data_IF_054371623202
#
_entry.id   IF_054371623202
#
_cell.length_a   1.000
_cell.length_b   1.000
_cell.length_c   1.000
_cell.angle_alpha   90.00
_cell.angle_beta   90.00
_cell.angle_gamma   90.00
#
_symmetry.space_group_name_H-M   'P 1'
#
loop_
_entity.id
_entity.type
_entity.pdbx_description
1 polymer ?
#
# COMPACT_ATOMS: atom_id res chain seq x y z
N UNK A 1 19.25 10.94 3.79
CA UNK A 1 17.78 11.21 3.31
C UNK A 1 17.55 12.44 3.54
N UNK A 2 17.31 13.17 2.79
CA UNK A 2 16.81 14.60 2.55
C UNK A 2 15.49 15.22 2.00
N UNK A 3 14.90 15.87 3.16
CA UNK A 3 13.70 15.95 3.33
C UNK A 3 12.93 17.25 3.03
N UNK A 4 12.71 17.62 2.23
CA UNK A 4 12.34 19.26 1.68
C UNK A 4 11.06 19.20 1.90
N UNK A 5 10.57 20.73 2.38
CA UNK A 5 9.04 21.27 2.86
C UNK A 5 9.12 22.30 2.46
N UNK A 6 7.84 23.06 1.87
CA UNK A 6 7.42 24.31 1.84
C UNK A 6 5.92 24.20 2.41
N UNK A 7 5.53 25.57 2.44
CA UNK A 7 4.16 25.96 2.88
C UNK A 7 3.24 24.36 2.84
N UNK A 8 2.42 23.99 1.76
CA UNK A 8 1.80 22.98 1.39
C UNK A 8 2.15 21.81 0.97
N UNK A 9 3.85 21.73 1.06
CA UNK A 9 4.25 20.72 -0.51
C UNK A 9 5.40 20.11 1.15
N UNK A 10 5.42 18.67 0.71
CA UNK A 10 6.24 17.57 1.40
C UNK A 10 7.08 16.59 -0.03
N UNK A 11 8.30 16.86 0.17
CA UNK A 11 9.04 15.83 -0.32
C UNK A 11 10.52 14.90 0.27
N UNK A 12 10.03 13.73 0.16
CA UNK A 12 11.41 13.05 0.56
C UNK A 12 12.07 12.39 -0.27
N UNK A 13 13.57 12.63 -0.20
CA UNK A 13 14.43 11.94 -1.04
C UNK A 13 15.30 10.86 -0.62
N UNK A 14 15.93 10.13 -1.24
CA UNK A 14 16.67 8.75 -1.18
C UNK A 14 17.83 9.48 -2.09
N UNK A 15 19.21 10.06 -1.56
CA UNK A 15 19.95 10.36 -2.65
C UNK A 15 19.18 11.66 -3.66
N UNK A 16 19.56 11.31 -4.79
CA UNK A 16 18.61 11.89 -5.73
C UNK A 16 17.82 11.65 -6.26
N UNK A 17 17.01 10.54 -5.83
CA UNK A 17 15.81 9.86 -6.13
C UNK A 17 14.53 10.46 -5.18
N UNK A 18 13.53 10.84 -5.59
CA UNK A 18 12.32 11.40 -4.67
C UNK A 18 11.37 9.98 -4.44
N UNK A 19 11.42 10.04 -3.13
CA UNK A 19 10.56 9.01 -3.02
C UNK A 19 9.10 8.72 -2.69
N UNK A 20 9.24 9.88 -1.83
CA UNK A 20 7.49 11.06 -1.57
C UNK A 20 7.49 12.05 -1.50
N UNK A 21 6.32 12.61 -2.11
CA UNK A 21 5.94 13.51 -2.65
C UNK A 21 3.86 14.04 -2.13
N UNK A 22 4.12 15.22 -1.96
CA UNK A 22 2.98 15.73 -1.41
C UNK A 22 2.76 17.13 -2.05
N UNK A 23 1.98 17.30 -2.84
CA UNK A 23 1.30 18.80 -3.53
C UNK A 23 -0.36 18.52 -3.44
N UNK A 24 -1.17 19.80 -3.59
CA UNK A 24 -2.19 19.94 -3.96
C UNK A 24 -2.36 19.09 -5.85
N UNK A 25 -1.76 19.19 -6.68
CA UNK A 25 -1.83 18.41 -7.65
C UNK A 25 -1.38 16.51 -7.32
N UNK A 26 -0.78 16.51 -6.60
CA UNK A 26 -0.45 15.48 -6.18
C UNK A 26 -0.46 14.68 -4.66
N UNK A 27 -1.83 14.61 -4.21
CA UNK A 27 -1.88 14.30 -3.38
C UNK A 27 -0.89 13.07 -2.55
N UNK A 28 -0.32 12.96 -1.49
CA UNK A 28 0.22 11.82 -0.51
C UNK A 28 -1.11 10.71 -0.34
N UNK A 29 -1.61 10.71 0.47
CA UNK A 29 -2.66 10.72 0.90
C UNK A 29 -4.24 10.73 0.79
N UNK A 30 -4.51 10.07 0.84
CA UNK A 30 -5.99 9.76 0.47
C UNK A 30 -6.76 8.94 1.77
N UNK A 31 -8.04 9.42 2.05
CA UNK A 31 -8.91 8.72 3.33
C UNK A 31 -9.93 8.29 2.83
N UNK A 32 -10.99 7.45 3.56
CA UNK A 32 -11.94 7.34 2.54
C UNK A 32 -12.59 6.18 4.24
N UNK A 33 -14.23 6.12 3.96
CA UNK A 33 -15.24 5.30 4.63
C UNK A 33 -16.00 4.61 3.57
N UNK A 34 -15.45 2.87 4.13
CA UNK A 34 -16.21 1.88 3.15
C UNK A 34 -16.35 0.43 4.28
N UNK A 35 -17.53 -0.62 3.00
CA UNK A 35 -17.24 -1.60 4.24
C UNK A 35 -16.77 -2.45 3.06
N UNK A 36 -16.35 -3.53 3.69
CA UNK A 36 -15.86 -4.63 3.54
C UNK A 36 -16.93 -5.99 3.44
N UNK A 37 -16.81 -6.89 2.02
CA UNK A 37 -17.17 -7.97 2.60
C UNK A 37 -16.44 -8.85 2.23
N UNK A 38 -16.20 -10.24 3.04
CA UNK A 38 -15.19 -11.10 3.22
C UNK A 38 -15.89 -12.58 3.13
N UNK A 39 -15.23 -13.03 2.03
CA UNK A 39 -15.70 -14.22 1.56
C UNK A 39 -14.39 -15.34 1.74
N UNK A 40 -14.39 -16.31 2.76
CA UNK A 40 -13.83 -17.14 3.21
C UNK A 40 -13.49 -18.42 3.19
N UNK A 41 -13.43 -19.44 2.33
CA UNK A 41 -13.35 -20.83 2.13
C UNK A 41 -12.04 -21.49 2.24
N UNK A 42 -11.19 -22.67 3.03
CA UNK A 42 -10.27 -23.28 3.48
C UNK A 42 -8.98 -22.33 3.56
N UNK A 43 -8.95 -21.13 3.88
CA UNK A 43 -7.71 -20.25 3.52
C UNK A 43 -8.00 -19.59 2.27
N UNK A 44 -8.71 -19.25 1.56
CA UNK A 44 -8.83 -18.67 0.64
C UNK A 44 -9.41 -17.44 1.19
N UNK A 45 -9.31 -16.27 0.69
CA UNK A 45 -9.67 -15.23 1.36
C UNK A 45 -10.04 -14.33 -0.19
N UNK A 46 -11.28 -13.87 -0.51
CA UNK A 46 -11.85 -12.86 -1.67
C UNK A 46 -12.89 -11.96 -0.69
N UNK A 47 -11.88 -10.28 -0.76
CA UNK A 47 -12.15 -9.18 -0.14
C UNK A 47 -13.02 -8.39 -1.25
N UNK A 48 -14.08 -7.95 -1.13
CA UNK A 48 -14.88 -6.81 -1.88
C UNK A 48 -14.86 -5.94 -0.81
N UNK A 49 -13.96 -4.88 -1.16
CA UNK A 49 -14.28 -2.96 -1.15
C UNK A 49 -15.21 -2.39 -1.20
N UNK A 50 -16.08 -1.62 -0.70
CA UNK A 50 -17.27 -0.59 -1.03
C UNK A 50 -16.50 0.43 -0.54
N UNK A 51 -16.34 1.09 -0.78
CA UNK A 51 -16.35 2.91 -1.00
C UNK A 51 -17.52 3.65 -0.69
N UNK A 52 -17.14 4.28 0.32
CA UNK A 52 -19.08 5.04 0.66
C UNK A 52 -18.49 6.37 0.02
N UNK A 53 -16.98 6.66 0.21
CA UNK A 53 -16.51 7.97 0.55
C UNK A 53 -14.97 8.10 -0.21
N UNK A 54 -14.34 8.76 -0.74
CA UNK A 54 -12.81 8.61 -0.95
C UNK A 54 -12.39 10.28 -1.50
N UNK A 55 -11.48 10.76 -0.45
CA UNK A 55 -10.78 12.06 -1.16
C UNK A 55 -9.66 12.00 -0.70
N UNK A 56 -8.96 13.19 -1.39
CA UNK A 56 -7.30 13.72 -0.97
C UNK A 56 -7.34 14.38 0.25
N UNK A 57 -5.98 14.29 0.85
CA UNK A 57 -5.98 15.61 2.03
C UNK A 57 -4.99 16.58 1.88
N UNK A 58 -5.45 17.39 1.98
CA UNK A 58 -4.49 18.60 1.94
C UNK A 58 -3.32 18.87 3.32
N UNK A 59 -2.21 19.06 3.35
CA UNK A 59 -1.03 19.58 4.17
C UNK A 59 -1.36 20.73 4.72
N UNK A 60 -1.86 21.03 5.97
CA UNK A 60 -2.33 21.81 6.38
C UNK A 60 -1.29 22.94 7.56
N UNK A 61 -0.39 22.12 8.17
CA UNK A 61 0.74 22.65 8.90
C UNK A 61 2.03 21.47 9.01
N UNK A 62 3.02 22.28 9.14
CA UNK A 62 4.28 21.70 8.94
C UNK A 62 4.85 22.32 10.06
N UNK A 63 5.32 20.95 11.15
CA UNK A 63 6.13 21.44 12.46
C UNK A 63 7.29 20.83 12.12
N UNK A 64 8.77 21.28 11.91
CA UNK A 64 10.05 20.54 11.94
C UNK A 64 10.86 20.53 13.26
N UNK A 65 11.00 19.94 13.76
CA UNK A 65 12.20 19.62 15.05
C UNK A 65 13.48 19.47 14.58
N UNK A 66 14.56 19.03 15.46
CA UNK A 66 15.73 18.42 14.95
C UNK A 66 15.48 17.21 14.59
N UNK A 67 14.49 16.14 15.17
CA UNK A 67 14.48 14.83 14.56
C UNK A 67 13.73 14.57 13.82
N UNK A 68 12.34 14.95 13.95
CA UNK A 68 10.99 14.69 13.25
C UNK A 68 10.83 15.59 12.48
N UNK A 69 10.05 15.49 11.60
CA UNK A 69 9.00 16.22 10.60
C UNK A 69 7.22 15.79 10.90
N UNK A 70 6.59 16.63 11.39
CA UNK A 70 5.23 16.34 11.72
C UNK A 70 4.24 16.95 10.32
N UNK A 71 3.68 16.13 9.81
CA UNK A 71 2.38 17.00 8.92
C UNK A 71 1.30 16.36 9.36
N UNK A 72 0.71 17.46 9.22
CA UNK A 72 -0.85 17.79 9.86
C UNK A 72 -1.39 17.34 8.62
N UNK A 73 -2.47 16.42 8.51
CA UNK A 73 -3.72 16.88 6.92
C UNK A 73 -4.87 16.75 7.37
N UNK A 74 -5.04 18.10 7.37
CA UNK A 74 -6.27 18.75 7.85
C UNK A 74 -6.85 18.02 9.23
N UNK A 75 -7.74 17.57 9.93
CA UNK A 75 -8.67 16.71 10.91
C UNK A 75 -8.41 15.92 10.78
N UNK A 76 -8.02 14.81 10.03
CA UNK A 76 -7.57 13.77 9.69
C UNK A 76 -6.50 12.74 10.29
N UNK A 77 -5.87 12.90 9.84
CA UNK A 77 -4.33 12.48 9.53
C UNK A 77 -2.98 13.60 10.13
N UNK A 78 -1.78 13.07 11.04
CA UNK A 78 -0.90 13.13 11.33
C UNK A 78 0.02 12.38 10.90
N UNK A 79 0.79 12.99 9.93
CA UNK A 79 2.12 11.75 10.03
C UNK A 79 3.06 12.01 10.63
N UNK A 80 3.95 11.53 11.55
CA UNK A 80 5.11 11.61 12.11
C UNK A 80 6.32 11.22 11.56
N UNK A 81 7.47 12.09 10.74
CA UNK A 81 8.36 11.29 10.03
C UNK A 81 9.67 11.52 11.20
N UNK A 82 10.35 10.03 11.12
CA UNK A 82 11.39 10.35 11.80
C UNK A 82 12.46 9.69 10.70
N UNK A 83 13.98 10.34 10.61
CA UNK A 83 14.77 9.72 9.19
C UNK A 83 16.30 9.79 10.20
N UNK A 84 17.02 8.70 10.11
CA UNK A 84 18.43 8.42 10.06
C UNK A 84 19.35 8.40 8.84
N UNK A 85 20.42 7.68 9.16
CA UNK A 85 21.40 8.14 7.90
C UNK A 85 20.57 6.88 7.11
N UNK A 86 20.03 6.03 6.99
CA UNK A 86 19.56 4.47 6.38
C UNK A 86 18.01 4.46 6.34
N UNK A 87 17.65 4.57 7.34
CA UNK A 87 15.83 4.67 8.00
C UNK A 87 15.33 5.33 7.69
N UNK A 88 13.67 6.04 7.39
CA UNK A 88 12.83 6.73 7.92
C UNK A 88 11.88 6.15 8.28
N UNK A 89 11.27 6.20 9.50
CA UNK A 89 9.98 5.59 9.98
C UNK A 89 9.11 6.89 9.62
N UNK A 90 7.83 6.77 8.97
CA UNK A 90 6.14 7.26 9.15
C UNK A 90 5.37 6.71 9.85
N UNK A 91 4.30 7.19 11.15
CA UNK A 91 3.77 7.21 12.30
C UNK A 91 2.69 7.98 11.52
N UNK A 92 1.61 7.22 11.44
CA UNK A 92 0.57 7.62 10.70
C UNK A 92 -0.66 7.53 12.07
N UNK A 93 -0.98 8.80 12.96
CA UNK A 93 -2.02 8.76 13.30
C UNK A 93 -3.04 9.57 13.02
N UNK A 94 -4.25 8.21 13.25
CA UNK A 94 -5.99 8.94 12.78
C UNK A 94 -6.20 9.76 13.60
N UNK A 95 -6.93 11.14 13.42
CA UNK A 95 -7.60 11.57 14.34
C UNK A 95 -9.41 11.79 14.11
N UNK A 96 -10.31 10.77 13.38
CA UNK A 96 -11.44 11.01 12.95
C UNK A 96 -11.77 9.54 13.08
N UNK A 97 -12.71 9.02 13.85
CA UNK A 97 -12.91 7.83 13.49
C UNK A 97 -13.65 7.01 12.85
N UNK A 98 -14.39 8.04 12.50
CA UNK A 98 -15.09 7.79 10.87
C UNK A 98 -14.86 7.56 9.51
N UNK A 99 -13.31 7.60 9.47
CA UNK A 99 -12.49 7.02 8.68
C UNK A 99 -11.67 5.69 9.34
N UNK A 100 -11.74 5.01 7.71
CA UNK A 100 -11.55 3.24 8.18
C UNK A 100 -10.65 2.85 6.58
N UNK A 101 -10.75 3.66 5.56
CA UNK A 101 -9.70 3.42 4.67
C UNK A 101 -8.78 4.72 4.33
N UNK A 102 -7.59 3.95 4.31
CA UNK A 102 -6.22 4.64 4.21
C UNK A 102 -5.43 4.52 2.75
N UNK A 103 -5.44 5.52 2.04
CA UNK A 103 -4.14 5.11 0.96
C UNK A 103 -3.09 5.79 0.46
N UNK A 104 -2.09 5.61 0.86
CA UNK A 104 -0.78 5.85 0.87
C UNK A 104 -0.09 5.99 -0.78
N UNK A 105 0.74 6.71 -1.34
CA UNK A 105 1.40 6.82 -2.31
C UNK A 105 2.69 7.40 -2.48
N UNK A 106 3.20 6.35 -3.21
CA UNK A 106 5.04 6.73 -2.94
C UNK A 106 5.03 7.18 -4.65
N UNK A 107 5.79 8.09 -4.64
CA UNK A 107 6.64 8.62 -5.55
C UNK A 107 7.39 7.65 -6.57
N UNK A 108 7.17 7.42 -7.98
CA UNK A 108 8.00 6.19 -8.65
C UNK A 108 8.49 6.91 -10.13
N UNK A 109 9.40 6.64 -10.64
CA UNK A 109 9.88 7.41 -11.96
C UNK A 109 9.30 5.79 -13.02
N UNK A 110 9.55 6.51 -14.26
CA UNK A 110 8.73 5.82 -15.45
C UNK A 110 9.56 4.55 -15.56
N UNK A 111 10.72 4.14 -15.30
CA UNK A 111 11.86 3.39 -15.18
C UNK A 111 11.48 2.48 -14.20
N UNK A 112 11.08 3.08 -12.88
CA UNK A 112 11.20 1.84 -11.82
C UNK A 112 10.30 0.54 -11.86
N UNK A 113 11.49 0.03 -11.51
CA UNK A 113 11.11 -1.60 -11.03
C UNK A 113 10.41 -1.94 -9.41
N UNK A 114 9.35 -2.30 -9.10
CA UNK A 114 9.19 -3.22 -7.72
C UNK A 114 9.15 -4.53 -7.67
N UNK A 115 9.66 -5.05 -6.55
CA UNK A 115 9.34 -6.69 -6.27
C UNK A 115 9.07 -6.70 -4.97
N UNK A 116 8.79 -7.94 -4.82
CA UNK A 116 8.54 -8.26 -3.33
C UNK A 116 6.86 -8.85 -3.13
N UNK A 117 6.29 -8.18 -2.39
CA UNK A 117 5.15 -8.49 -1.78
C UNK A 117 4.92 -9.92 -1.06
N UNK A 118 5.83 -10.38 -0.72
CA UNK A 118 5.71 -11.91 -0.51
C UNK A 118 6.19 -12.69 -1.55
N UNK A 119 5.55 -14.30 -1.68
CA UNK A 119 5.44 -15.23 -2.43
C UNK A 119 4.89 -14.94 -3.38
N UNK A 120 5.05 -14.05 -4.26
CA UNK A 120 4.05 -13.81 -5.69
C UNK A 120 4.52 -14.66 -6.48
N UNK A 121 3.32 -15.60 -7.35
CA UNK A 121 3.27 -17.38 -8.16
C UNK A 121 3.49 -16.44 -9.15
N UNK A 122 3.40 -15.50 -9.77
CA UNK A 122 2.52 -15.29 -11.66
C UNK A 122 3.40 -14.02 -11.53
N UNK A 123 3.65 -12.76 -10.49
CA UNK A 123 4.61 -11.37 -11.43
C UNK A 123 5.35 -11.22 -11.08
N UNK A 124 6.77 -11.30 -11.39
CA UNK A 124 8.05 -10.78 -10.48
C UNK A 124 8.11 -8.96 -10.91
N UNK A 125 7.49 -8.65 -11.54
CA UNK A 125 7.44 -6.96 -11.13
C UNK A 125 6.02 -7.15 -11.06
N UNK A 126 5.73 -5.93 -9.45
CA UNK A 126 4.62 -5.46 -8.83
C UNK A 126 3.81 -4.14 -9.46
N UNK A 127 4.66 -3.42 -10.76
CA UNK A 127 4.16 -2.34 -10.80
C UNK A 127 3.53 -2.28 -12.09
N UNK A 128 2.14 -1.26 -11.85
CA UNK A 128 0.81 -1.72 -13.49
C UNK A 128 0.01 -2.56 -12.56
N UNK A 129 0.32 -3.74 -11.48
CA UNK A 129 -0.89 -4.25 -11.10
C UNK A 129 -1.65 -4.26 -9.44
N UNK A 130 -2.26 -5.02 -9.30
CA UNK A 130 -2.84 -4.48 -7.96
C UNK A 130 -2.25 -5.80 -7.40
N UNK A 131 -1.42 -5.96 -6.03
CA UNK A 131 -0.92 -7.46 -5.18
C UNK A 131 -2.04 -7.27 -4.22
N UNK A 132 -3.08 -8.18 -3.49
CA UNK A 132 -3.95 -7.92 -2.45
C UNK A 132 -2.74 -8.63 -1.22
N UNK A 133 -2.48 -8.15 -0.40
CA UNK A 133 -1.93 -8.67 0.97
C UNK A 133 -3.11 -9.24 1.99
N UNK A 134 -3.15 -10.31 1.39
CA UNK A 134 -3.52 -11.43 2.29
C UNK A 134 -3.64 -12.50 1.77
N UNK A 135 -3.48 -14.26 2.54
CA UNK A 135 -3.32 -15.22 2.09
C UNK A 135 -4.18 -15.63 1.49
N UNK A 136 -4.24 -16.14 -0.16
CA UNK A 136 -5.14 -17.13 -0.48
C UNK A 136 -4.35 -18.40 -1.14
N UNK A 137 -4.74 -19.17 -0.88
CA UNK A 137 -4.25 -20.92 -1.05
C UNK A 137 -4.65 -21.25 -2.36
N UNK A 138 -3.07 -21.27 -3.49
CA UNK A 138 -3.44 -21.23 -4.62
C UNK A 138 -4.08 -22.90 -4.83
N UNK A 139 -5.33 -22.88 -5.11
CA UNK A 139 -5.39 -24.60 -5.04
C UNK A 139 -4.86 -24.89 -5.99
N UNK A 140 -5.64 -26.48 -6.61
CA UNK A 140 -5.34 -26.96 -8.24
C UNK A 140 -5.14 -26.13 -9.15
N UNK A 141 -4.18 -25.31 -9.55
CA UNK A 141 -3.69 -24.64 -10.86
C UNK A 141 -4.35 -23.48 -10.92
N UNK A 142 -3.51 -22.72 -11.14
CA UNK A 142 -3.69 -21.23 -11.37
C UNK A 142 -4.12 -20.56 -12.61
N UNK A 143 -4.34 -21.38 -13.58
CA UNK A 143 -5.09 -21.75 -14.70
C UNK A 143 -6.10 -21.79 -15.14
N UNK A 144 -7.09 -20.32 -15.20
CA UNK A 144 -8.65 -20.74 -15.13
C UNK A 144 -8.89 -21.29 -16.42
N UNK A 145 -8.22 -21.41 -17.12
CA UNK A 145 -8.42 -22.20 -18.33
C UNK A 145 -8.55 -23.48 -18.69
N UNK A 146 -8.04 -24.33 -17.67
CA UNK A 146 -8.29 -25.71 -17.59
C UNK A 146 -9.34 -26.18 -16.74
N UNK A 147 -10.31 -27.23 -17.15
CA UNK A 147 -10.79 -27.61 -16.38
C UNK A 147 -10.90 -27.95 -15.03
N UNK A 148 -9.83 -28.86 -14.96
CA UNK A 148 -9.29 -29.05 -13.42
C UNK A 148 -9.66 -27.77 -12.28
N UNK A 149 -8.93 -26.85 -12.76
CA UNK A 149 -8.74 -25.02 -12.27
C UNK A 149 -10.46 -24.87 -11.79
N UNK A 150 -10.85 -24.60 -13.09
CA UNK A 150 -12.35 -24.69 -13.18
C UNK A 150 -13.00 -25.22 -12.24
N UNK A 151 -13.30 -26.86 -12.33
CA UNK A 151 -14.26 -27.71 -11.36
C UNK A 151 -13.68 -27.31 -10.23
N UNK A 152 -12.56 -27.30 -9.62
CA UNK A 152 -12.13 -27.02 -8.20
C UNK A 152 -12.87 -25.25 -8.11
N UNK A 153 -13.02 -24.40 -8.89
CA UNK A 153 -13.05 -22.68 -8.29
C UNK A 153 -15.03 -23.21 -8.00
N UNK A 154 -15.21 -24.09 -9.07
CA UNK A 154 -16.73 -23.69 -9.56
C UNK A 154 -17.69 -24.49 -8.28
N UNK A 155 -17.01 -25.70 -8.07
CA UNK A 155 -17.87 -27.08 -7.32
C UNK A 155 -17.06 -26.77 -5.87
N UNK A 156 -16.39 -26.19 -5.59
CA UNK A 156 -15.30 -26.14 -4.16
C UNK A 156 -14.82 -24.88 -4.07
N UNK A 157 -14.89 -23.57 -4.67
CA UNK A 157 -14.32 -22.62 -4.52
C UNK A 157 -12.42 -22.40 -3.93
N UNK A 158 -11.88 -23.67 -4.38
CA UNK A 158 -10.92 -23.81 -4.07
C UNK A 158 -9.75 -23.45 -4.99
N UNK A 159 -9.85 -23.08 -5.94
CA UNK A 159 -8.96 -22.23 -6.75
C UNK A 159 -8.41 -20.89 -6.90
N UNK A 160 -6.88 -21.03 -7.18
CA UNK A 160 -6.37 -19.74 -6.87
C UNK A 160 -6.60 -19.00 -8.34
N UNK A 161 -5.45 -17.37 -8.23
CA UNK A 161 -5.24 -17.40 -9.56
C UNK A 161 -4.16 -16.62 -9.29
N UNK A 162 -3.39 -15.82 -10.41
CA UNK A 162 -2.09 -14.70 -10.51
C UNK A 162 -2.11 -14.06 -9.47
N UNK A 163 -2.68 -13.86 -8.70
CA UNK A 163 -2.74 -12.64 -7.22
C UNK A 163 -2.21 -13.06 -6.54
N UNK A 164 -2.70 -15.00 -6.07
CA UNK A 164 -2.12 -15.55 -4.86
C UNK A 164 -1.23 -15.56 -4.47
N UNK A 165 -1.18 -14.74 -3.05
CA UNK A 165 0.08 -15.64 -2.62
C UNK A 165 -0.19 -16.52 -1.17
N UNK A 166 0.73 -17.41 -0.51
CA UNK A 166 0.70 -18.44 0.60
C UNK A 166 1.87 -17.31 1.37
N UNK A 167 2.30 -16.44 1.54
CA UNK A 167 3.17 -15.66 2.22
C UNK A 167 2.72 -14.00 1.82
N UNK A 168 2.11 -13.39 2.09
CA UNK A 168 1.88 -12.09 1.97
C UNK A 168 2.78 -10.92 2.67
N UNK A 169 3.46 -10.43 2.39
CA UNK A 169 4.29 -9.33 2.89
C UNK A 169 4.31 -7.93 2.56
N UNK A 170 4.31 -7.19 3.80
CA UNK A 170 3.47 -5.40 3.20
C UNK A 170 5.08 -4.83 2.88
N UNK A 171 5.88 -5.47 2.13
CA UNK A 171 7.38 -5.37 2.42
C UNK A 171 7.47 -5.48 0.05
N UNK A 172 7.95 -4.08 -0.63
CA UNK A 172 8.89 -4.28 -1.90
C UNK A 172 9.81 -3.59 -1.77
N UNK A 173 10.71 -4.23 -2.49
CA UNK A 173 11.95 -3.65 -2.93
C UNK A 173 11.94 -2.97 -4.57
N UNK A 174 12.88 -1.65 -4.38
CA UNK A 174 12.68 -0.85 -5.44
C UNK A 174 14.04 -0.59 -6.75
N UNK A 175 14.36 -0.81 -7.62
CA UNK A 175 15.40 -0.84 -8.67
C UNK A 175 15.72 1.12 -8.28
N UNK A 176 15.38 1.60 -7.44
CA UNK A 176 15.79 3.10 -6.85
C UNK A 176 16.66 2.81 -5.52
N UNK A 177 16.87 1.63 -5.29
CA UNK A 177 17.90 1.55 -3.92
C UNK A 177 16.95 1.85 -2.59
N UNK A 178 15.36 1.49 -2.65
CA UNK A 178 14.96 1.85 -1.40
C UNK A 178 13.87 0.72 -1.23
N UNK A 179 13.59 0.38 -0.14
CA UNK A 179 12.47 -0.66 0.36
C UNK A 179 10.85 0.04 0.77
N UNK A 180 10.05 -0.19 0.92
CA UNK A 180 9.28 -0.04 1.63
C UNK A 180 8.75 -0.77 2.50
N UNK A 181 8.35 -0.72 3.78
CA UNK A 181 7.26 -1.97 4.94
C UNK A 181 6.26 -0.39 5.65
N UNK A 182 5.02 -1.79 5.32
CA UNK A 182 4.05 -1.35 6.22
C UNK A 182 3.70 -1.87 7.17
N UNK A 183 4.10 -1.60 8.45
CA UNK A 183 3.99 -2.34 9.69
C UNK A 183 2.35 -2.59 10.01
N UNK A 184 1.49 -3.34 9.25
CA UNK A 184 0.31 -3.30 9.99
C UNK A 184 -0.50 -4.65 9.73
N UNK A 185 -1.26 -5.02 10.46
CA UNK A 185 -2.04 -6.30 10.33
C UNK A 185 -3.44 -5.80 9.48
N UNK A 186 -3.97 -4.86 9.12
CA UNK A 186 -4.91 -4.49 7.77
C UNK A 186 -4.90 -5.16 6.83
N UNK A 187 -6.09 -5.48 5.92
CA UNK A 187 -6.01 -6.09 4.20
C UNK A 187 -5.03 -4.92 3.58
N UNK A 188 -4.79 -5.12 3.02
CA UNK A 188 -3.98 -4.25 2.13
C UNK A 188 -4.08 -4.39 0.59
N UNK A 189 -4.05 -3.64 -0.51
CA UNK A 189 -3.66 -3.83 -2.19
C UNK A 189 -2.05 -2.81 -2.17
N UNK A 190 -1.68 -3.44 -2.54
CA UNK A 190 -0.58 -3.05 -3.49
C UNK A 190 -0.29 -2.74 -4.71
#
# INVERSE_FOLDING_TARGET
>A
MQIKVNDNEFQLFVGEKRILEHSKERPMIYVGVGQEDVDMYRGNFKITDYFTERFPLKLTDVIQTADTVRLCFESYIIAKIKCDENLCTIDFEQKDDRINRFWFRVAADKEEKCYGCGEQMSYLKLRGRNFPIWTSEPGVGRDKTTYVTWRSDVENKAGGDYYNTNYPQPTFVSTNKYYLHVDSTANANY
#
